data_IF_847918762052
#
_entry.id   IF_847918762052
#
_cell.length_a   1.000
_cell.length_b   1.000
_cell.length_c   1.000
_cell.angle_alpha   90.00
_cell.angle_beta   90.00
_cell.angle_gamma   90.00
#
_symmetry.space_group_name_H-M   'P 1'
#
loop_
_entity.id
_entity.type
_entity.pdbx_description
1 polymer ?
#
# COMPACT_ATOMS: atom_id res chain seq x y z
N UNK A 1 15.15 -55.01 45.88
CA UNK A 1 14.86 -53.39 45.91
C UNK A 1 13.61 -53.22 44.90
N UNK A 2 12.49 -52.99 45.28
CA UNK A 2 11.34 -52.82 44.31
C UNK A 2 11.16 -50.90 44.37
N UNK A 3 11.22 -50.95 42.88
CA UNK A 3 10.17 -49.37 42.64
C UNK A 3 9.41 -49.73 41.78
N UNK A 4 7.99 -49.18 42.86
CA UNK A 4 7.23 -49.01 42.18
C UNK A 4 6.70 -48.20 40.90
N UNK A 5 5.63 -48.07 40.57
CA UNK A 5 5.00 -47.60 39.02
C UNK A 5 4.56 -46.06 39.58
N UNK A 6 5.28 -45.15 38.20
CA UNK A 6 5.02 -43.84 38.53
C UNK A 6 3.83 -43.94 37.46
N UNK A 7 2.37 -43.73 38.33
CA UNK A 7 0.80 -43.14 38.01
C UNK A 7 0.99 -42.34 37.11
N UNK A 8 1.10 -43.13 35.47
CA UNK A 8 0.64 -42.20 34.27
C UNK A 8 -1.16 -41.70 34.76
N UNK A 9 -1.65 -41.06 35.37
CA UNK A 9 -2.77 -40.54 35.15
C UNK A 9 -2.82 -39.77 34.25
N UNK A 10 -3.91 -40.55 32.93
CA UNK A 10 -4.80 -40.60 31.99
C UNK A 10 -5.36 -39.46 32.09
N UNK A 11 -6.05 -38.62 31.78
CA UNK A 11 -6.95 -37.18 32.25
C UNK A 11 -8.30 -37.54 31.29
N UNK A 12 -8.29 -38.69 30.64
CA UNK A 12 -9.69 -38.66 29.55
C UNK A 12 -10.72 -39.76 30.18
N UNK A 13 -11.14 -39.60 31.12
CA UNK A 13 -12.25 -40.36 32.05
C UNK A 13 -13.61 -39.46 31.37
N UNK A 14 -14.45 -40.19 30.94
CA UNK A 14 -15.60 -39.75 30.20
C UNK A 14 -16.03 -40.15 29.17
N UNK A 15 -17.43 -41.35 29.09
CA UNK A 15 -17.87 -41.56 28.54
C UNK A 15 -17.24 -41.33 26.70
N UNK A 16 -16.82 -42.45 25.64
CA UNK A 16 -16.46 -42.51 24.82
C UNK A 16 -17.53 -41.77 23.43
N UNK A 17 -17.63 -40.88 23.18
CA UNK A 17 -18.34 -39.98 22.47
C UNK A 17 -17.47 -39.65 21.15
N UNK A 18 -17.41 -40.66 20.20
CA UNK A 18 -17.35 -40.63 19.22
C UNK A 18 -17.41 -39.91 18.10
N UNK A 19 -16.45 -38.89 17.32
CA UNK A 19 -17.11 -37.72 16.99
C UNK A 19 -17.77 -38.40 15.32
N UNK A 20 -18.92 -37.82 14.67
CA UNK A 20 -18.86 -38.88 13.71
C UNK A 20 -18.83 -38.16 12.45
N UNK A 21 -18.31 -38.96 11.54
CA UNK A 21 -17.84 -38.44 9.96
C UNK A 21 -18.84 -37.51 9.62
N UNK A 22 -20.48 -37.89 9.81
CA UNK A 22 -21.43 -36.76 8.90
C UNK A 22 -21.21 -35.49 9.69
N UNK A 23 -21.02 -35.21 11.29
CA UNK A 23 -20.78 -34.19 12.05
C UNK A 23 -19.42 -33.41 10.83
N UNK A 24 -17.92 -33.83 11.16
CA UNK A 24 -17.03 -33.81 10.43
C UNK A 24 -17.43 -32.67 9.03
N UNK A 25 -18.32 -33.84 8.09
CA UNK A 25 -18.65 -33.64 6.94
C UNK A 25 -19.45 -31.90 6.45
N UNK A 26 -20.18 -31.67 7.51
CA UNK A 26 -20.98 -30.56 7.76
C UNK A 26 -20.26 -29.10 7.54
N UNK A 27 -19.48 -29.53 8.93
CA UNK A 27 -18.38 -28.78 9.19
C UNK A 27 -17.52 -28.15 8.05
N UNK A 28 -16.75 -29.39 7.66
CA UNK A 28 -15.77 -29.00 6.31
C UNK A 28 -16.68 -28.19 5.35
N UNK A 29 -18.10 -28.76 4.90
CA UNK A 29 -18.75 -28.17 4.33
C UNK A 29 -18.89 -26.41 4.54
N UNK A 30 -19.56 -26.26 5.63
CA UNK A 30 -20.09 -25.17 6.11
C UNK A 30 -18.40 -23.80 6.30
N UNK A 31 -17.47 -24.54 6.10
CA UNK A 31 -16.28 -23.85 6.10
C UNK A 31 -16.16 -23.35 5.07
N UNK A 32 -16.33 -24.33 4.03
CA UNK A 32 -16.15 -23.93 2.79
C UNK A 32 -16.59 -22.88 2.16
N UNK A 33 -17.84 -23.07 2.26
CA UNK A 33 -18.62 -21.78 1.83
C UNK A 33 -18.20 -20.46 2.26
N UNK A 34 -18.02 -20.44 4.08
CA UNK A 34 -17.60 -18.93 4.37
C UNK A 34 -16.04 -18.63 3.69
N UNK A 35 -15.36 -19.81 3.76
CA UNK A 35 -13.92 -19.17 2.90
C UNK A 35 -13.95 -18.88 2.11
N UNK A 36 -14.76 -18.99 0.58
CA UNK A 36 -15.25 -18.67 -0.21
C UNK A 36 -15.41 -17.09 -0.52
N UNK A 37 -16.31 -16.66 1.24
CA UNK A 37 -16.63 -15.54 0.72
C UNK A 37 -15.76 -14.76 1.03
N UNK A 38 -15.23 -15.04 1.87
CA UNK A 38 -14.05 -14.55 3.37
C UNK A 38 -12.61 -13.99 2.48
N UNK A 39 -12.27 -14.98 1.32
CA UNK A 39 -10.97 -14.57 0.78
C UNK A 39 -11.15 -13.25 0.32
N UNK A 40 -11.71 -13.06 -1.09
CA UNK A 40 -11.85 -12.35 -1.91
C UNK A 40 -12.26 -10.87 -0.90
N UNK A 41 -12.95 -11.06 0.11
CA UNK A 41 -12.89 -9.61 1.36
C UNK A 41 -11.76 -9.48 1.81
N UNK A 42 -11.03 -10.37 2.21
CA UNK A 42 -9.74 -10.06 3.21
C UNK A 42 -8.86 -9.13 2.40
N UNK A 43 -8.75 -10.26 1.25
CA UNK A 43 -7.79 -9.81 0.20
C UNK A 43 -7.96 -8.36 -0.27
N UNK A 44 -8.98 -7.94 -0.82
CA UNK A 44 -9.38 -5.80 -1.11
C UNK A 44 -9.44 -5.84 0.24
N UNK A 45 -9.58 -5.57 1.66
CA UNK A 45 -9.23 -5.65 3.21
C UNK A 45 -7.95 -4.80 3.03
N UNK A 46 -7.04 -5.95 2.43
CA UNK A 46 -5.89 -5.55 2.83
C UNK A 46 -4.97 -4.76 1.75
N UNK A 47 -5.48 -4.86 0.51
CA UNK A 47 -5.19 -3.99 -0.61
C UNK A 47 -5.41 -2.71 -0.49
N UNK A 48 -6.61 -1.88 0.11
CA UNK A 48 -7.45 -1.13 0.65
C UNK A 48 -6.24 -0.45 2.02
N UNK A 49 -6.11 -1.29 2.81
CA UNK A 49 -5.20 -0.90 3.82
C UNK A 49 -3.45 -0.41 3.65
N UNK A 50 -3.55 -0.87 2.37
CA UNK A 50 -2.02 -0.43 2.34
C UNK A 50 -2.39 0.72 1.17
N UNK A 51 -2.90 0.73 0.52
CA UNK A 51 -3.35 1.81 0.01
C UNK A 51 -3.16 3.41 0.91
N UNK A 52 -4.61 3.41 1.89
CA UNK A 52 -4.77 4.12 3.06
C UNK A 52 -2.80 4.47 3.73
N UNK A 53 -1.94 3.45 4.04
CA UNK A 53 -1.03 3.94 4.32
C UNK A 53 -0.21 4.86 3.57
N UNK A 54 -0.34 4.73 1.27
CA UNK A 54 0.29 5.29 0.92
C UNK A 54 -0.38 7.09 1.13
N UNK A 55 -1.59 6.58 1.13
CA UNK A 55 -2.13 8.04 1.57
C UNK A 55 -1.45 9.11 2.39
N UNK A 56 -1.49 8.47 3.76
CA UNK A 56 -0.94 8.80 5.13
C UNK A 56 0.48 9.54 4.86
N UNK A 57 1.48 8.44 4.26
CA UNK A 57 2.58 8.60 4.20
C UNK A 57 2.57 9.76 3.18
N UNK A 58 2.20 9.86 1.66
CA UNK A 58 2.14 11.33 0.77
C UNK A 58 2.06 12.19 1.55
N UNK A 59 0.50 12.08 1.92
CA UNK A 59 0.22 13.51 2.87
C UNK A 59 1.40 14.01 4.07
N UNK A 60 1.97 13.11 4.71
CA UNK A 60 2.94 13.60 5.37
C UNK A 60 4.27 14.40 4.62
N UNK A 61 4.27 13.70 3.73
CA UNK A 61 5.51 14.31 2.56
C UNK A 61 5.37 15.68 2.49
N UNK A 62 4.15 15.85 2.00
CA UNK A 62 3.31 17.13 0.93
C UNK A 62 3.23 18.01 1.99
N UNK A 63 3.23 18.32 3.65
CA UNK A 63 3.18 19.02 4.38
C UNK A 63 4.88 19.36 4.37
N UNK A 64 5.72 18.13 4.42
CA UNK A 64 7.06 18.26 4.90
C UNK A 64 7.58 19.51 3.17
N UNK A 65 7.21 19.17 2.24
CA UNK A 65 7.55 19.58 1.34
C UNK A 65 7.10 21.24 1.28
N UNK A 66 5.56 21.63 1.59
CA UNK A 66 4.74 22.86 1.91
C UNK A 66 5.78 23.77 2.99
N UNK A 67 6.47 23.04 4.09
CA UNK A 67 7.45 23.92 4.80
C UNK A 67 8.80 24.01 4.39
N UNK A 68 9.52 23.41 3.92
CA UNK A 68 10.39 23.55 3.02
C UNK A 68 10.45 24.69 1.89
N UNK A 69 9.15 24.72 1.07
CA UNK A 69 9.02 25.84 -0.04
C UNK A 69 8.80 26.75 0.60
N UNK A 70 8.10 27.21 1.67
CA UNK A 70 8.07 28.33 2.39
C UNK A 70 9.29 29.14 2.75
N UNK A 71 10.53 28.16 2.76
CA UNK A 71 11.70 28.76 3.40
C UNK A 71 12.30 28.74 2.55
N UNK A 72 12.38 28.10 1.04
CA UNK A 72 13.48 28.59 0.14
C UNK A 72 12.33 28.63 -1.42
N UNK A 73 11.08 28.51 -1.42
CA UNK A 73 10.42 29.12 -2.78
C UNK A 73 10.52 27.88 -3.70
N UNK A 74 10.92 27.06 -3.54
CA UNK A 74 10.82 25.90 -4.50
C UNK A 74 10.77 24.70 -3.60
N UNK A 75 9.87 23.61 -4.00
CA UNK A 75 9.92 22.12 -3.59
C UNK A 75 11.42 21.32 -3.70
N UNK A 76 11.65 20.72 -2.25
CA UNK A 76 12.50 19.86 -2.73
C UNK A 76 13.01 18.46 -3.56
N UNK A 77 13.44 17.67 -4.79
CA UNK A 77 13.90 16.79 -5.04
C UNK A 77 14.58 15.54 -3.96
N UNK A 78 15.34 16.42 -2.71
CA UNK A 78 15.58 15.48 -1.52
C UNK A 78 14.92 15.58 -0.01
N UNK A 79 14.32 14.33 -0.14
CA UNK A 79 14.09 13.45 0.98
C UNK A 79 14.25 14.16 2.73
N UNK A 80 15.96 14.45 3.06
CA UNK A 80 16.92 14.52 3.55
C UNK A 80 16.51 16.14 3.76
N UNK A 81 15.72 17.22 2.99
CA UNK A 81 16.11 18.29 2.80
C UNK A 81 14.86 18.78 4.26
N UNK A 82 13.49 17.48 3.71
CA UNK A 82 12.40 17.62 4.29
C UNK A 82 12.26 17.38 5.67
N UNK A 83 12.10 18.10 6.90
CA UNK A 83 11.63 17.86 8.38
C UNK A 83 10.60 16.49 8.18
N UNK A 84 11.05 15.43 7.58
CA UNK A 84 10.10 14.47 7.61
C UNK A 84 11.06 13.36 8.76
N UNK A 85 10.16 12.79 9.76
CA UNK A 85 10.39 11.21 10.26
C UNK A 85 9.97 10.31 9.44
N UNK A 86 11.07 9.78 8.81
CA UNK A 86 10.79 8.51 8.22
C UNK A 86 11.13 7.25 9.13
N UNK A 87 10.26 6.33 8.37
CA UNK A 87 10.88 5.30 9.21
C UNK A 87 12.25 4.70 8.82
N UNK A 88 12.95 4.13 9.85
CA UNK A 88 14.20 4.09 9.75
C UNK A 88 15.02 2.97 8.71
N UNK A 89 13.99 2.19 7.73
CA UNK A 89 14.36 1.43 7.15
C UNK A 89 13.88 2.09 5.44
N UNK A 90 13.12 3.03 5.60
CA UNK A 90 12.97 3.52 4.33
C UNK A 90 14.54 4.19 3.45
N UNK A 91 15.08 3.75 2.94
CA UNK A 91 16.28 4.55 2.28
C UNK A 91 16.31 5.36 1.52
N UNK A 92 17.00 6.38 0.99
CA UNK A 92 17.08 7.39 -0.04
C UNK A 92 17.44 6.66 -1.29
N UNK A 93 17.09 6.61 -2.56
CA UNK A 93 18.11 6.29 -3.65
C UNK A 93 17.52 6.98 -4.70
N UNK A 94 18.75 7.49 -5.75
CA UNK A 94 18.75 8.41 -6.97
C UNK A 94 17.74 7.22 -8.13
N UNK A 95 17.00 7.55 -8.77
CA UNK A 95 16.04 6.27 -9.66
C UNK A 95 16.95 6.99 -11.20
N UNK A 96 17.26 7.87 -11.16
CA UNK A 96 18.11 8.91 -12.22
C UNK A 96 19.41 9.26 -12.31
N UNK A 97 20.34 8.93 -13.09
CA UNK A 97 22.03 9.60 -13.00
C UNK A 97 21.78 10.99 -12.87
N UNK A 98 21.23 11.93 -13.11
CA UNK A 98 20.60 13.38 -13.29
C UNK A 98 20.42 13.75 -11.68
N UNK A 99 20.07 12.88 -10.98
CA UNK A 99 19.21 13.16 -9.37
C UNK A 99 17.89 13.58 -9.81
N UNK A 100 17.23 13.26 -10.59
CA UNK A 100 15.88 14.11 -10.88
C UNK A 100 15.11 13.79 -10.48
N UNK A 101 14.46 12.24 -9.61
CA UNK A 101 14.21 11.48 -9.27
C UNK A 101 14.62 10.84 -7.74
N UNK A 102 14.48 11.08 -6.57
CA UNK A 102 14.81 10.41 -5.19
C UNK A 102 13.34 9.92 -5.22
N UNK A 103 13.40 8.49 -4.67
CA UNK A 103 13.21 7.63 -4.40
C UNK A 103 13.01 7.21 -2.75
N UNK A 104 12.60 6.59 -1.73
CA UNK A 104 12.32 5.62 -1.20
C UNK A 104 12.07 4.56 -1.09
N UNK A 105 12.64 3.80 -0.48
CA UNK A 105 11.64 2.05 -0.32
C UNK A 105 12.02 1.80 0.70
N UNK A 106 10.91 1.25 1.45
CA UNK A 106 10.91 -0.16 2.48
C UNK A 106 10.44 -1.17 1.92
N UNK A 107 10.93 -2.96 2.51
CA UNK A 107 9.74 -3.91 2.60
C UNK A 107 8.18 -3.33 2.28
N UNK A 108 7.37 -3.34 1.56
CA UNK A 108 6.26 -2.69 1.12
C UNK A 108 5.89 -1.79 0.20
N UNK A 109 6.91 -0.77 0.46
CA UNK A 109 6.25 0.63 0.03
C UNK A 109 7.38 1.28 -1.21
N UNK A 110 7.02 2.08 -1.85
CA UNK A 110 8.02 3.56 -2.86
C UNK A 110 7.57 4.24 -2.63
N UNK A 111 8.37 5.83 -2.44
CA UNK A 111 7.46 6.54 -2.73
C UNK A 111 8.72 7.59 -3.36
N UNK A 112 8.58 8.66 -4.14
CA UNK A 112 9.33 9.46 -5.42
C UNK A 112 8.76 10.54 -5.50
N UNK A 113 9.88 11.51 -5.54
CA UNK A 113 10.01 12.82 -6.21
C UNK A 113 10.14 13.47 -7.73
N UNK A 114 9.44 13.78 -8.30
CA UNK A 114 9.59 14.48 -9.51
C UNK A 114 9.00 15.33 -10.30
N UNK A 115 9.50 15.67 -11.49
CA UNK A 115 8.60 17.06 -11.96
C UNK A 115 8.31 16.69 -13.43
N UNK A 116 7.00 17.49 -13.82
CA UNK A 116 6.47 17.46 -15.12
C UNK A 116 7.31 18.22 -16.32
N UNK A 117 8.08 19.07 -16.10
CA UNK A 117 9.04 19.95 -16.92
C UNK A 117 10.11 19.18 -17.36
N UNK A 118 10.35 19.09 -18.83
CA UNK A 118 11.37 18.26 -19.53
C UNK A 118 12.34 18.72 -19.41
N UNK A 119 12.61 20.13 -18.89
CA UNK A 119 13.76 20.50 -18.87
C UNK A 119 14.37 21.54 -17.28
N UNK A 120 15.40 20.82 -16.92
CA UNK A 120 16.55 21.51 -15.62
C UNK A 120 15.38 22.04 -14.89
N UNK A 121 14.37 21.26 -14.10
CA UNK A 121 13.02 22.09 -13.24
C UNK A 121 14.28 22.38 -11.53
N UNK A 122 13.73 23.46 -11.16
CA UNK A 122 14.43 23.84 -10.13
C UNK A 122 13.93 22.84 -8.61
N UNK A 123 12.63 22.65 -9.33
CA UNK A 123 11.86 21.77 -7.67
C UNK A 123 11.09 20.64 -8.16
N UNK A 124 10.97 19.51 -7.31
CA UNK A 124 9.78 18.23 -7.48
C UNK A 124 8.38 19.66 -7.89
N UNK A 125 7.74 18.47 -8.60
CA UNK A 125 6.35 18.82 -8.78
C UNK A 125 4.77 17.99 -8.33
N UNK A 126 5.90 16.81 -8.12
CA UNK A 126 4.37 15.73 -7.67
C UNK A 126 5.47 15.06 -6.54
N UNK A 127 4.33 14.35 -5.93
CA UNK A 127 5.06 13.45 -4.96
C UNK A 127 4.38 11.73 -5.93
N UNK A 128 5.02 10.96 -6.01
CA UNK A 128 4.54 9.63 -6.56
C UNK A 128 4.50 8.42 -4.99
N UNK A 129 3.38 7.79 -4.44
CA UNK A 129 3.78 6.13 -3.62
C UNK A 129 2.95 5.38 -4.23
N UNK A 130 3.92 4.22 -4.77
CA UNK A 130 3.01 3.03 -4.43
C UNK A 130 3.48 1.56 -3.70
N UNK A 131 2.57 0.57 -3.53
CA UNK A 131 3.01 -0.06 -2.90
C UNK A 131 4.14 -1.62 -3.90
N UNK A 132 5.00 -1.87 -3.04
CA UNK A 132 5.80 -2.69 -3.82
C UNK A 132 5.14 -3.97 -4.38
N UNK A 133 4.43 -4.54 -3.90
CA UNK A 133 3.41 -5.63 -3.85
C UNK A 133 2.49 -5.83 -5.28
N UNK A 134 2.02 -3.71 -5.53
CA UNK A 134 1.03 -3.54 -6.51
C UNK A 134 1.63 -2.47 -7.23
N UNK A 135 2.76 -2.44 -8.10
CA UNK A 135 3.48 -1.62 -8.38
C UNK A 135 2.96 -0.93 -9.39
N UNK A 136 1.76 -1.58 -10.31
CA UNK A 136 0.49 -0.94 -10.75
C UNK A 136 -0.63 0.07 -10.60
N UNK A 137 -0.66 -0.07 -9.29
CA UNK A 137 -1.71 0.92 -7.96
C UNK A 137 -0.79 2.29 -8.07
N UNK A 138 -0.66 3.44 -8.00
CA UNK A 138 -0.33 4.49 -7.79
C UNK A 138 -0.87 5.72 -6.91
N UNK A 139 -0.77 6.41 -6.04
CA UNK A 139 -0.86 7.46 -5.59
C UNK A 139 0.08 8.62 -5.60
N UNK A 140 -0.52 9.63 -6.41
CA UNK A 140 0.29 10.59 -6.58
C UNK A 140 -1.01 12.09 -6.01
N UNK A 141 0.36 13.10 -5.57
CA UNK A 141 -0.37 14.49 -5.08
C UNK A 141 0.94 15.17 -6.08
N UNK A 142 0.38 15.86 -6.61
CA UNK A 142 0.54 17.58 -7.46
C UNK A 142 1.19 18.16 -5.89
N UNK A 143 2.36 18.62 -6.32
CA UNK A 143 2.58 19.42 -4.94
C UNK A 143 1.89 21.23 -5.25
N UNK A 144 1.86 21.59 -6.34
CA UNK A 144 1.45 22.79 -6.28
C UNK A 144 -0.10 23.45 -6.29
N UNK A 145 -1.00 22.03 -7.01
CA UNK A 145 -2.45 22.27 -6.66
C UNK A 145 -2.88 21.24 -5.86
N UNK A 146 -2.30 20.57 -5.25
CA UNK A 146 -2.33 19.78 -4.04
C UNK A 146 -3.45 18.95 -4.45
N UNK A 147 -3.72 18.55 -5.64
CA UNK A 147 -4.84 17.45 -6.19
C UNK A 147 -4.10 16.05 -6.17
N UNK A 148 -4.95 15.28 -5.73
CA UNK A 148 -5.16 14.02 -5.52
C UNK A 148 -5.11 13.16 -6.45
N UNK A 149 -4.29 12.27 -6.98
CA UNK A 149 -4.75 11.03 -8.00
C UNK A 149 -4.40 9.54 -7.83
N UNK A 150 -5.19 9.16 -7.81
CA UNK A 150 -5.26 7.81 -7.88
C UNK A 150 -5.10 6.91 -9.43
N UNK A 151 -3.38 6.32 -9.53
CA UNK A 151 -3.01 6.12 -10.60
C UNK A 151 -2.56 4.74 -11.15
N UNK A 152 -3.76 4.26 -12.06
CA UNK A 152 -3.33 2.94 -12.66
C UNK A 152 -2.84 2.77 -14.19
N UNK A 153 -1.80 1.50 -14.19
CA UNK A 153 -1.23 1.10 -15.22
C UNK A 153 -2.54 1.52 -16.57
N UNK A 154 -1.97 2.09 -17.60
CA UNK A 154 -3.25 1.86 -18.43
C UNK A 154 -3.33 0.54 -19.42
N UNK A 155 -4.58 0.17 -19.00
CA UNK A 155 -4.73 -1.14 -19.95
C UNK A 155 -4.93 -2.32 -19.06
N UNK A 156 -4.31 -2.22 -17.30
CA UNK A 156 -4.67 -2.82 -16.11
C UNK A 156 -5.91 -2.77 -15.96
N UNK A 157 -7.42 -3.96 -16.14
CA UNK A 157 -8.08 -3.69 -15.52
C UNK A 157 -8.10 -3.93 -14.46
N UNK A 158 -7.73 -4.44 -13.37
CA UNK A 158 -7.30 -4.79 -12.09
C UNK A 158 -7.06 -3.13 -11.65
N UNK A 159 -6.02 -3.21 -11.35
CA UNK A 159 -5.32 -1.28 -10.93
C UNK A 159 -6.71 -0.37 -11.58
N UNK A 160 -7.15 0.17 -13.03
CA UNK A 160 -8.12 0.64 -13.40
C UNK A 160 -9.39 0.48 -12.42
N UNK A 161 -9.63 -0.25 -12.57
CA UNK A 161 -10.88 -1.04 -11.49
C UNK A 161 -10.83 -0.18 -10.26
N UNK A 162 -10.14 -0.81 -9.57
CA UNK A 162 -9.36 0.01 -7.76
C UNK A 162 -8.95 1.50 -8.28
N UNK A 163 -8.61 1.95 -9.11
CA UNK A 163 -9.10 3.39 -8.95
C UNK A 163 -10.30 4.25 -8.82
N UNK A 164 -11.45 3.39 -9.95
CA UNK A 164 -12.68 3.98 -10.25
C UNK A 164 -13.53 3.63 -8.61
N UNK A 165 -12.97 2.37 -8.26
CA UNK A 165 -13.46 2.11 -6.57
C UNK A 165 -13.67 2.86 -5.97
N UNK A 166 -11.80 3.80 -6.29
CA UNK A 166 -11.35 4.45 -5.06
C UNK A 166 -11.97 5.89 -5.11
N UNK A 167 -11.93 6.56 -6.58
CA UNK A 167 -12.28 7.79 -6.63
C UNK A 167 -13.61 7.96 -6.80
N UNK A 168 -14.79 6.74 -7.11
CA UNK A 168 -15.67 7.07 -7.38
C UNK A 168 -15.92 7.29 -9.26
N UNK A 169 -14.91 7.80 -9.58
CA UNK A 169 -14.72 8.51 -11.30
C UNK A 169 -14.87 6.88 -11.99
N UNK A 170 -15.75 6.83 -12.94
CA UNK A 170 -15.32 5.85 -14.14
C UNK A 170 -14.80 6.35 -15.04
N UNK A 171 -14.37 7.40 -15.61
CA UNK A 171 -13.38 7.99 -16.44
C UNK A 171 -11.82 8.46 -16.13
N UNK A 172 -10.72 7.84 -16.26
CA UNK A 172 -9.69 8.88 -16.03
C UNK A 172 -9.76 10.31 -16.29
N UNK A 173 -9.47 11.39 -15.57
CA UNK A 173 -9.35 12.58 -15.60
C UNK A 173 -8.73 13.44 -15.94
N UNK A 174 -6.90 12.00 -15.89
CA UNK A 174 -6.24 13.07 -16.89
C UNK A 174 -5.39 11.49 -17.19
N UNK A 175 -4.25 11.77 -17.87
CA UNK A 175 -3.27 10.67 -18.04
C UNK A 175 -1.58 11.44 -18.03
N UNK A 176 -0.95 10.65 -17.65
CA UNK A 176 0.54 11.14 -17.85
C UNK A 176 1.50 9.83 -17.71
N UNK A 177 1.92 9.68 -18.58
CA UNK A 177 2.84 8.52 -19.28
C UNK A 177 2.25 7.82 -19.21
N UNK A 178 2.55 6.26 -19.51
CA UNK A 178 1.79 4.90 -19.29
C UNK A 178 0.62 4.90 -18.66
N UNK A 179 0.38 6.39 -17.58
CA UNK A 179 -0.49 5.81 -16.35
C UNK A 179 -1.85 6.02 -16.68
N UNK A 180 -3.50 5.96 -16.35
CA UNK A 180 -4.16 6.41 -16.36
C UNK A 180 -4.69 7.49 -14.83
N UNK A 181 -4.86 8.76 -14.70
CA UNK A 181 -4.94 8.88 -13.53
C UNK A 181 -6.67 9.31 -13.12
N UNK A 182 -6.72 9.14 -11.83
CA UNK A 182 -8.02 9.40 -11.49
C UNK A 182 -8.36 10.54 -10.07
N UNK A 183 -8.81 11.35 -10.54
CA UNK A 183 -8.59 12.42 -9.28
C UNK A 183 -9.63 12.06 -8.13
N UNK A 184 -9.12 12.38 -6.73
CA UNK A 184 -9.68 12.25 -5.77
C UNK A 184 -10.82 13.59 -5.47
N UNK A 185 -12.18 13.50 -5.36
CA UNK A 185 -12.87 14.86 -4.96
C UNK A 185 -12.72 15.21 -4.08
#
# INVERSE_FOLDING_TARGET
MRMDKIYQKSFFGGKNAGFTLIELLVVVLIIGILAAVAVPQYEKAVKKARFSNLQTMAETILHAQEVYKMANGIYSFDFNALDVTLPADMKPYLTTADGRVYAMQKSGMRCMFASTANLNPSGASFVACTSTKEPQLIYYITLASKNRYCGAKTGNTEAEEWCKYLTQKQTPSSRWGENSLYLFD
#
